data_IF_252371251771
#
_entry.id   IF_252371251771
#
_cell.length_a   1.000
_cell.length_b   1.000
_cell.length_c   1.000
_cell.angle_alpha   90.00
_cell.angle_beta   90.00
_cell.angle_gamma   90.00
#
_symmetry.space_group_name_H-M   'P 1'
#
loop_
_entity.id
_entity.type
_entity.pdbx_description
1 polymer ?
#
# COMPACT_ATOMS: atom_id res chain seq x y z
N UNK A 1 6.70 0.08 5.22
CA UNK A 1 6.56 1.45 5.70
C UNK A 1 6.90 2.21 6.44
N UNK A 2 7.24 1.09 7.35
CA UNK A 2 7.10 1.52 9.25
C UNK A 2 8.60 1.95 9.53
N UNK A 3 10.06 1.51 8.65
CA UNK A 3 10.81 1.65 8.67
C UNK A 3 11.03 2.97 7.82
N UNK A 4 12.21 3.98 8.03
CA UNK A 4 12.69 4.78 7.51
C UNK A 4 12.93 4.96 6.20
N UNK A 5 13.61 3.71 5.70
CA UNK A 5 14.51 3.37 4.73
C UNK A 5 14.03 2.21 4.32
N UNK A 6 13.99 1.96 2.67
CA UNK A 6 13.97 0.52 2.19
C UNK A 6 14.32 0.09 1.34
N UNK A 7 14.74 -0.69 0.21
CA UNK A 7 16.13 -1.11 -0.10
C UNK A 7 14.86 -2.59 -0.81
N UNK A 8 15.43 -2.36 -2.41
CA UNK A 8 14.53 -3.31 -3.17
C UNK A 8 15.48 -4.28 -4.19
N UNK A 9 15.61 -5.54 -4.40
CA UNK A 9 15.87 -6.35 -5.66
C UNK A 9 15.04 -5.74 -6.67
N UNK A 10 15.26 -5.79 -8.06
CA UNK A 10 15.08 -4.86 -9.27
C UNK A 10 13.89 -5.99 -9.71
N UNK A 11 13.94 -6.98 -9.27
CA UNK A 11 12.75 -8.14 -9.51
C UNK A 11 11.38 -8.04 -8.79
N UNK A 12 11.66 -7.62 -7.93
CA UNK A 12 10.67 -7.11 -6.83
C UNK A 12 9.02 -6.41 -7.49
N UNK A 13 7.79 -6.58 -6.96
CA UNK A 13 6.90 -6.41 -6.99
C UNK A 13 6.29 -5.62 -5.36
N UNK A 14 6.02 -4.59 -5.41
CA UNK A 14 5.59 -4.09 -3.91
C UNK A 14 3.89 -3.90 -4.36
N UNK A 15 2.96 -4.15 -3.56
CA UNK A 15 1.65 -3.56 -3.92
C UNK A 15 1.16 -3.84 -2.19
N UNK A 16 -0.27 -3.76 -2.17
CA UNK A 16 -0.82 -3.50 -1.13
C UNK A 16 -2.44 -4.09 -1.56
N UNK A 17 -2.42 -6.33 -1.65
CA UNK A 17 -3.17 -6.64 -2.11
C UNK A 17 -4.57 -6.48 -1.35
N UNK A 18 -5.05 -6.08 0.20
CA UNK A 18 -5.95 -6.56 0.70
C UNK A 18 -7.64 -6.19 0.16
N UNK A 19 -7.22 -5.49 -0.91
CA UNK A 19 -8.53 -5.00 -1.42
C UNK A 19 -9.75 -6.71 -2.08
N UNK A 20 -8.43 -7.45 -2.67
CA UNK A 20 -8.94 -8.28 -3.30
C UNK A 20 -9.61 -9.51 -2.54
N UNK A 21 -9.33 -9.24 -1.17
CA UNK A 21 -9.90 -10.07 0.13
C UNK A 21 -11.25 -9.14 0.57
N UNK A 22 -11.65 -8.31 -0.11
CA UNK A 22 -12.58 -7.21 0.38
C UNK A 22 -12.16 -6.70 1.90
N UNK A 23 -11.03 -6.54 1.83
CA UNK A 23 -10.37 -5.79 3.22
C UNK A 23 -9.80 -4.46 2.32
N UNK A 24 -9.29 -3.32 3.35
CA UNK A 24 -8.16 -2.87 3.17
C UNK A 24 -6.99 -2.68 3.78
N UNK A 25 -5.80 -2.08 3.45
CA UNK A 25 -4.47 -1.92 4.41
C UNK A 25 -4.54 -1.52 5.86
N UNK A 26 -5.12 -2.57 6.43
CA UNK A 26 -5.48 -2.25 7.69
C UNK A 26 -4.08 -2.09 9.16
N UNK A 27 -2.83 -2.16 8.54
CA UNK A 27 -1.40 -1.75 9.14
C UNK A 27 -0.81 -1.00 9.02
N UNK A 28 -2.03 0.39 8.78
CA UNK A 28 -1.16 2.22 8.80
C UNK A 28 -0.95 2.18 7.06
N UNK A 29 -1.39 0.94 6.53
CA UNK A 29 -1.13 1.18 5.26
C UNK A 29 -1.73 2.30 4.41
N UNK A 30 -3.20 2.58 4.51
CA UNK A 30 -3.28 3.68 3.91
C UNK A 30 -3.19 4.97 4.16
N UNK A 31 -2.40 4.72 5.30
CA UNK A 31 -1.95 6.25 5.98
C UNK A 31 -0.68 6.43 5.51
N UNK A 32 0.52 5.96 5.76
CA UNK A 32 1.66 5.43 4.88
C UNK A 32 1.92 5.35 3.49
N UNK A 33 1.27 4.57 2.58
CA UNK A 33 1.25 5.27 1.26
C UNK A 33 1.59 6.26 0.52
N UNK A 34 0.26 7.05 0.90
CA UNK A 34 0.01 8.02 0.28
C UNK A 34 0.91 9.36 0.84
N UNK A 35 1.36 9.39 1.62
CA UNK A 35 2.84 9.85 2.34
C UNK A 35 3.58 9.88 1.56
N UNK A 36 4.21 8.68 0.86
CA UNK A 36 5.54 8.28 0.26
C UNK A 36 5.25 8.40 -1.07
N UNK A 37 4.04 8.05 -2.01
CA UNK A 37 3.99 7.78 -3.39
C UNK A 37 2.83 9.26 -4.00
N UNK A 38 1.92 9.50 -2.80
CA UNK A 38 1.14 10.75 -3.27
C UNK A 38 -0.02 10.01 -3.38
N UNK A 39 -1.25 10.67 -2.99
CA UNK A 39 -2.82 9.83 -2.99
C UNK A 39 -3.01 9.24 -4.12
N UNK A 40 -2.88 10.17 -5.22
CA UNK A 40 -3.68 9.37 -6.52
C UNK A 40 -2.33 7.70 -7.03
N UNK A 41 -1.63 7.98 -6.76
CA UNK A 41 -0.88 6.53 -7.08
C UNK A 41 -1.11 5.65 -5.98
N UNK A 42 -1.30 6.26 -4.80
CA UNK A 42 -1.18 5.29 -3.42
C UNK A 42 -3.16 4.58 -3.60
N UNK A 43 -4.28 5.52 -4.38
CA UNK A 43 -5.67 5.24 -4.55
C UNK A 43 -5.45 4.30 -5.29
N UNK A 44 -4.44 4.17 -6.35
CA UNK A 44 -4.57 3.08 -7.80
C UNK A 44 -4.49 2.11 -7.20
N UNK A 45 -3.44 2.05 -6.61
CA UNK A 45 -2.30 0.80 -5.71
C UNK A 45 -3.66 -0.14 -4.94
N UNK A 46 -4.04 0.55 -3.78
CA UNK A 46 -4.82 0.50 -2.50
C UNK A 46 -6.30 0.06 -3.34
N UNK A 47 -6.82 0.42 -4.54
CA UNK A 47 -7.86 0.16 -4.53
C UNK A 47 -8.05 -0.93 -5.82
N UNK A 48 -7.00 -1.43 -6.43
CA UNK A 48 -6.56 -2.10 -7.74
C UNK A 48 -6.32 -3.88 -6.75
N UNK A 49 -5.53 -3.29 -5.67
CA UNK A 49 -4.80 -4.50 -5.32
C UNK A 49 -3.13 -4.84 -6.24
N UNK A 50 -3.42 -4.29 -7.50
CA UNK A 50 -2.08 -4.53 -8.07
C UNK A 50 -0.80 -4.20 -7.55
N UNK A 51 0.41 -5.01 -7.63
CA UNK A 51 1.60 -4.29 -7.20
C UNK A 51 1.90 -3.60 -8.69
N UNK A 52 3.05 -2.84 -7.48
CA UNK A 52 4.10 -1.83 -8.87
C UNK A 52 5.47 -2.47 -8.98
N UNK A 53 6.10 -2.41 -10.13
CA UNK A 53 7.73 -3.25 -10.26
C UNK A 53 8.60 -2.06 -9.34
N UNK A 54 9.56 -2.61 -8.85
CA UNK A 54 10.87 -2.24 -7.82
C UNK A 54 11.11 -0.63 -8.36
N UNK A 55 11.18 -0.71 -9.63
CA UNK A 55 11.98 0.65 -10.43
C UNK A 55 11.38 1.95 -10.45
N UNK A 56 10.02 1.36 -10.44
CA UNK A 56 8.44 2.28 -10.64
C UNK A 56 8.65 2.75 -8.75
N UNK A 57 8.32 1.90 -7.86
CA UNK A 57 8.62 2.05 -6.38
C UNK A 57 9.55 3.12 -6.58
N UNK A 58 10.46 3.18 -7.26
CA UNK A 58 11.51 4.36 -6.63
C UNK A 58 11.50 5.42 -7.23
N UNK A 59 11.22 5.69 -8.62
CA UNK A 59 10.71 6.86 -9.50
C UNK A 59 9.73 7.41 -8.08
N UNK A 60 8.78 6.71 -7.30
CA UNK A 60 7.63 7.21 -6.59
C UNK A 60 7.91 7.75 -5.32
N UNK A 61 8.56 6.99 -4.46
CA UNK A 61 9.36 7.14 -3.53
C UNK A 61 9.15 6.29 -2.61
N UNK A 62 8.45 5.08 -3.34
CA UNK A 62 8.27 4.14 -2.22
C UNK A 62 9.87 3.48 -1.56
N UNK A 63 10.44 2.93 -2.22
CA UNK A 63 11.86 2.69 -1.53
C UNK A 63 13.11 4.10 -2.05
N UNK A 64 13.77 3.77 -1.47
CA UNK A 64 14.71 4.41 -1.35
C UNK A 64 16.06 4.10 -2.66
N UNK A 65 16.37 2.99 -2.32
CA UNK A 65 17.21 1.94 -3.89
C UNK A 65 17.13 1.02 -4.40
N UNK A 66 17.12 1.02 -5.52
CA UNK A 66 16.98 -0.82 -6.01
C UNK A 66 18.20 -1.35 -6.88
N UNK A 67 18.41 -2.79 -6.30
CA UNK A 67 19.79 -3.15 -7.05
C UNK A 67 19.53 -4.59 -7.69
N UNK A 68 19.66 -5.09 -8.68
CA UNK A 68 20.09 -6.02 -9.08
C UNK A 68 20.96 -6.98 -8.75
N UNK A 69 20.12 -8.08 -8.22
CA UNK A 69 20.87 -8.74 -7.36
C UNK A 69 20.62 -10.80 -7.84
N UNK A 70 21.25 -11.46 -7.58
CA UNK A 70 21.18 -12.63 -8.02
C UNK A 70 20.81 -13.69 -6.99
N UNK A 71 20.87 -13.00 -5.35
CA UNK A 71 20.94 -13.87 -3.96
C UNK A 71 20.46 -12.69 -3.23
N UNK A 72 20.08 -13.33 -1.97
CA UNK A 72 19.18 -12.31 -1.01
C UNK A 72 20.65 -12.01 -0.02
N UNK A 73 21.48 -12.83 -0.28
CA UNK A 73 23.18 -12.29 0.07
C UNK A 73 23.78 -10.84 -0.12
N UNK A 74 23.51 -11.07 -1.69
CA UNK A 74 24.08 -10.07 -2.16
C UNK A 74 23.14 -8.80 -1.81
N UNK A 75 21.74 -8.78 -1.98
CA UNK A 75 20.82 -7.60 -1.52
C UNK A 75 21.64 -7.39 -0.07
N UNK A 76 21.68 -8.33 0.94
CA UNK A 76 22.14 -7.72 2.06
C UNK A 76 23.14 -6.71 2.20
N UNK A 77 24.25 -7.06 1.56
CA UNK A 77 25.68 -6.40 1.48
C UNK A 77 25.11 -5.44 0.94
N UNK A 78 24.78 -4.61 -0.40
CA UNK A 78 24.22 -3.97 -1.11
C UNK A 78 23.01 -2.96 0.04
N UNK A 79 22.41 -3.33 0.59
CA UNK A 79 21.64 -3.11 1.68
C UNK A 79 22.39 -2.28 3.40
N UNK A 80 23.26 -2.66 3.06
CA UNK A 80 24.54 -2.78 3.97
C UNK A 80 25.25 -1.12 3.94
N UNK A 81 25.92 -1.31 2.67
CA UNK A 81 26.56 -0.18 1.86
C UNK A 81 25.64 1.10 1.72
N UNK A 82 24.54 1.04 1.44
CA UNK A 82 23.50 1.70 1.56
C UNK A 82 23.42 2.73 3.02
N UNK A 83 23.24 1.32 4.00
CA UNK A 83 22.71 1.84 5.76
C UNK A 83 24.27 2.64 6.14
N UNK A 84 25.47 2.75 5.53
CA UNK A 84 26.40 3.43 6.11
C UNK A 84 26.47 4.40 5.66
N UNK A 85 25.92 4.91 4.43
CA UNK A 85 25.66 6.18 3.84
C UNK A 85 24.67 6.88 4.54
N UNK A 86 23.68 6.13 5.40
CA UNK A 86 22.76 6.78 5.66
C UNK A 86 23.24 7.30 7.34
N UNK A 87 23.77 6.77 7.90
CA UNK A 87 24.50 6.59 9.33
C UNK A 87 25.49 7.83 9.16
N UNK A 88 26.15 8.05 8.05
CA UNK A 88 26.99 9.23 7.97
C UNK A 88 26.25 10.49 7.96
N UNK A 89 25.12 10.45 7.34
CA UNK A 89 23.99 11.55 6.75
C UNK A 89 23.14 12.08 8.34
N UNK A 90 23.10 11.11 9.40
CA UNK A 90 22.38 11.09 10.82
C UNK A 90 20.57 11.93 10.26
N UNK A 91 20.37 11.29 9.20
CA UNK A 91 18.74 11.60 8.90
C UNK A 91 17.82 10.53 9.36
N UNK A 92 17.05 10.43 9.92
CA UNK A 92 15.91 9.47 10.34
C UNK A 92 14.36 10.21 10.14
N UNK A 93 14.19 9.81 8.45
CA UNK A 93 13.03 10.59 8.48
C UNK A 93 11.71 9.33 8.86
N UNK A 94 10.77 9.91 9.19
CA UNK A 94 9.41 8.96 9.66
C UNK A 94 8.14 9.11 8.66
N UNK A 95 8.20 8.29 8.16
CA UNK A 95 7.10 8.18 6.97
C UNK A 95 5.55 9.02 7.94
N UNK A 96 5.15 8.57 9.18
CA UNK A 96 3.81 9.16 9.39
C UNK A 96 4.33 10.73 9.39
N UNK A 97 5.66 11.55 9.82
CA UNK A 97 5.90 12.86 9.76
C UNK A 97 6.00 13.56 8.40
N UNK A 98 6.28 12.81 7.05
CA UNK A 98 5.88 13.32 5.88
C UNK A 98 4.27 14.17 5.38
N UNK A 99 4.56 15.12 5.26
CA UNK A 99 3.09 16.09 4.48
C UNK A 99 3.11 16.13 3.22
N UNK A 100 4.18 16.66 2.78
CA UNK A 100 4.58 16.87 1.35
C UNK A 100 3.37 16.41 0.17
N UNK A 101 3.44 14.92 0.35
CA UNK A 101 2.70 14.81 -1.05
C UNK A 101 1.07 14.30 -0.43
N UNK A 102 0.74 14.82 0.68
CA UNK A 102 -0.34 14.40 1.08
C UNK A 102 -1.38 15.99 1.86
N UNK A 103 -0.34 17.18 1.67
CA UNK A 103 -0.83 18.61 1.85
C UNK A 103 -1.49 18.82 0.25
N UNK A 104 -2.09 20.17 0.52
CA UNK A 104 -2.95 20.99 -0.58
C UNK A 104 -3.45 19.74 -1.39
N UNK A 105 -3.72 18.46 -1.47
CA UNK A 105 -4.77 17.57 -2.80
C UNK A 105 -5.62 17.91 -2.70
N UNK A 106 -6.00 18.32 -4.29
CA UNK A 106 -7.59 18.77 -4.68
C UNK A 106 -8.88 17.60 -3.92
N UNK A 107 -9.68 17.71 -3.70
CA UNK A 107 -10.46 16.73 -3.54
C UNK A 107 -10.85 15.59 -4.98
N UNK A 108 -10.71 16.36 -5.96
CA UNK A 108 -10.65 16.06 -7.59
C UNK A 108 -10.24 14.26 -7.60
N UNK A 109 -9.44 14.22 -7.07
CA UNK A 109 -8.89 12.89 -7.03
C UNK A 109 -10.01 12.01 -6.07
N UNK A 110 -10.59 12.13 -5.25
CA UNK A 110 -10.97 10.76 -5.04
C UNK A 110 -12.59 11.00 -5.60
N UNK A 111 -13.00 11.98 -6.27
CA UNK A 111 -14.12 11.52 -7.52
C UNK A 111 -13.66 10.91 -8.34
N UNK A 112 -12.32 11.14 -9.01
CA UNK A 112 -11.61 10.43 -10.17
C UNK A 112 -11.52 8.92 -9.50
N UNK A 113 -11.02 8.90 -8.45
CA UNK A 113 -10.96 7.81 -7.76
C UNK A 113 -12.41 6.55 -8.06
N UNK A 114 -13.18 7.37 -7.67
CA UNK A 114 -14.53 6.51 -7.44
C UNK A 114 -15.15 6.31 -8.87
N UNK A 115 -15.14 7.44 -9.99
CA UNK A 115 -15.85 7.19 -11.39
C UNK A 115 -15.09 6.40 -11.99
N UNK A 116 -13.30 5.92 -11.63
CA UNK A 116 -12.56 4.57 -12.08
C UNK A 116 -13.05 3.70 -12.08
N UNK A 117 -13.52 3.37 -10.60
CA UNK A 117 -13.85 2.32 -10.25
C UNK A 117 -15.19 1.58 -10.45
N UNK A 118 -15.93 2.61 -10.33
CA UNK A 118 -17.80 2.22 -10.31
C UNK A 118 -17.73 1.30 -11.40
N UNK A 119 -17.74 1.43 -12.68
CA UNK A 119 -17.96 -0.07 -13.14
C UNK A 119 -17.27 -1.12 -12.99
N UNK A 120 -16.73 -1.20 -12.09
CA UNK A 120 -15.73 -2.51 -11.90
C UNK A 120 -16.17 -3.28 -10.65
N UNK A 121 -17.06 -2.31 -9.50
CA UNK A 121 -17.25 -2.63 -8.21
C UNK A 121 -18.27 -3.80 -7.94
N UNK A 122 -19.09 -4.23 -9.04
CA UNK A 122 -19.78 -5.61 -9.24
C UNK A 122 -20.90 -5.38 -7.63
N UNK A 123 -20.95 -4.45 -7.25
CA UNK A 123 -21.65 -4.37 -5.46
C UNK A 123 -20.52 -4.47 -4.51
N UNK A 124 -19.63 -4.46 -4.76
CA UNK A 124 -18.26 -4.53 -3.81
C UNK A 124 -17.95 -3.25 -3.00
N UNK A 125 -18.13 -2.99 -1.85
CA UNK A 125 -17.80 -1.84 -1.05
C UNK A 125 -16.18 -1.18 -0.37
N UNK A 126 -15.18 -3.00 -0.88
CA UNK A 126 -13.83 -2.55 0.00
C UNK A 126 -13.28 -1.41 -1.25
N UNK A 127 -13.50 -1.37 -2.36
CA UNK A 127 -12.59 -0.31 -3.23
C UNK A 127 -13.06 1.03 -2.78
N UNK A 128 -14.80 1.27 -2.04
CA UNK A 128 -14.61 2.54 -1.88
C UNK A 128 -14.75 2.63 -0.66
N UNK A 129 -14.26 2.08 0.71
CA UNK A 129 -13.75 1.69 1.77
C UNK A 129 -12.23 2.33 1.55
N UNK A 130 -11.61 1.86 0.85
CA UNK A 130 -10.16 1.79 0.31
C UNK A 130 -9.76 3.79 0.23
N UNK A 131 -10.66 3.99 -0.40
CA UNK A 131 -11.10 5.70 -1.05
C UNK A 131 -11.05 6.48 0.14
N UNK A 132 -11.72 5.80 0.89
CA UNK A 132 -12.63 6.70 2.26
C UNK A 132 -10.94 6.34 2.96
N UNK A 133 -10.74 5.85 3.67
CA UNK A 133 -9.45 5.57 4.58
C UNK A 133 -8.04 6.17 3.79
N UNK A 134 -7.64 6.10 2.58
CA UNK A 134 -7.07 7.46 1.72
C UNK A 134 -7.36 8.62 1.81
N UNK A 135 -8.78 9.07 1.66
CA UNK A 135 -9.11 10.50 1.97
C UNK A 135 -9.03 11.02 3.42
N UNK A 136 -8.69 10.30 4.76
CA UNK A 136 -8.22 10.51 5.77
C UNK A 136 -7.07 10.46 6.04
N UNK A 137 -6.11 10.07 5.52
CA UNK A 137 -4.55 10.52 5.21
C UNK A 137 -4.18 12.13 4.52
N UNK A 138 -5.17 12.57 3.79
CA UNK A 138 -5.24 13.68 3.46
C UNK A 138 -5.38 14.73 4.48
N UNK A 139 -6.80 14.19 4.98
CA UNK A 139 -7.79 15.35 5.82
C UNK A 139 -7.37 14.93 7.05
N UNK A 140 -6.83 14.24 7.48
CA UNK A 140 -6.70 13.97 9.17
C UNK A 140 -4.94 14.16 9.29
N UNK A 141 -5.06 14.55 10.55
CA UNK A 141 -3.67 14.21 11.18
C UNK A 141 -3.27 12.45 11.28
N UNK A 142 -2.31 12.18 11.46
CA UNK A 142 -1.64 10.42 11.35
C UNK A 142 -2.42 9.64 11.99
N UNK A 143 -2.31 9.97 13.32
CA UNK A 143 -2.96 9.21 13.87
C UNK A 143 -4.55 9.05 14.29
N UNK A 144 -5.25 10.30 14.31
CA UNK A 144 -6.54 10.17 13.88
C UNK A 144 -6.69 9.62 12.28
N UNK A 145 -5.93 9.28 11.43
CA UNK A 145 -5.99 8.71 9.80
C UNK A 145 -5.81 7.06 10.30
N UNK A 146 -4.94 6.63 11.41
CA UNK A 146 -4.83 5.59 11.52
C UNK A 146 -6.06 5.07 12.28
N UNK A 147 -6.58 5.52 13.27
CA UNK A 147 -7.69 5.40 13.90
C UNK A 147 -9.02 5.31 12.77
N UNK A 148 -9.25 5.84 12.02
CA UNK A 148 -10.60 6.05 10.68
C UNK A 148 -9.86 4.76 10.10
N UNK A 149 -8.48 4.59 9.67
CA UNK A 149 -8.49 3.06 8.66
C UNK A 149 -9.24 2.22 10.09
N UNK A 150 -8.96 1.98 11.00
CA UNK A 150 -9.46 0.57 12.02
C UNK A 150 -10.73 0.24 11.92
N UNK A 151 -11.39 1.75 11.85
CA UNK A 151 -12.71 1.50 12.07
C UNK A 151 -13.48 0.69 10.77
N UNK A 152 -12.44 1.59 9.59
CA UNK A 152 -13.06 1.00 8.46
C UNK A 152 -12.42 -0.34 7.80
N UNK A 153 -11.16 -0.49 8.21
CA UNK A 153 -11.20 -2.43 8.77
C UNK A 153 -12.11 -3.12 9.23
N UNK A 154 -12.16 -2.46 10.63
CA UNK A 154 -13.26 -3.51 11.14
C UNK A 154 -14.76 -3.46 10.52
N UNK A 155 -15.23 -2.67 9.51
CA UNK A 155 -16.40 -2.89 8.43
C UNK A 155 -16.28 -3.40 7.74
N UNK A 156 -15.02 -3.58 7.02
CA UNK A 156 -14.59 -4.58 5.93
C UNK A 156 -14.54 -5.92 6.62
N UNK A 157 -13.42 -6.47 7.49
CA UNK A 157 -13.60 -7.43 7.90
C UNK A 157 -14.80 -8.44 8.52
N UNK A 158 -15.65 -7.55 8.77
CA UNK A 158 -17.27 -8.36 9.57
C UNK A 158 -18.26 -7.99 7.90
N UNK A 159 -17.67 -7.82 6.59
CA UNK A 159 -18.76 -7.82 5.75
C UNK A 159 -18.37 -9.56 5.16
N UNK A 160 -20.37 -9.37 4.98
CA UNK A 160 -19.93 -10.53 3.79
C UNK A 160 -19.35 -10.49 2.64
N UNK A 161 -18.62 -9.69 1.79
CA UNK A 161 -18.01 -9.38 0.66
C UNK A 161 -16.89 -10.03 1.31
N UNK A 162 -15.88 -9.72 2.22
CA UNK A 162 -14.62 -10.02 2.78
C UNK A 162 -15.01 -11.84 3.32
N UNK A 163 -16.06 -12.18 4.00
CA UNK A 163 -16.14 -13.95 3.80
C UNK A 163 -15.94 -14.72 3.27
N UNK A 164 -16.99 -14.11 2.24
CA UNK A 164 -17.09 -14.89 0.61
C UNK A 164 -15.20 -14.91 -0.10
N UNK A 165 -14.99 -13.84 -0.14
CA UNK A 165 -13.62 -13.49 -0.95
C UNK A 165 -12.91 -14.18 -0.14
N UNK A 166 -12.42 -14.01 1.37
CA UNK A 166 -11.71 -15.08 1.64
C UNK A 166 -11.90 -16.18 1.78
N UNK A 167 -12.94 -17.20 1.51
CA UNK A 167 -13.69 -18.58 1.35
C UNK A 167 -13.25 -19.01 0.05
N UNK A 168 -13.39 -17.93 -0.52
CA UNK A 168 -12.88 -18.38 -2.57
C UNK A 168 -11.48 -18.23 -2.38
N UNK A 169 -11.06 -17.27 -1.72
CA UNK A 169 -9.42 -17.73 -1.92
C UNK A 169 -8.79 -18.90 -1.64
N UNK A 170 -9.04 -19.15 -0.66
CA UNK A 170 -8.61 -20.63 0.45
C UNK A 170 -8.97 -21.54 -0.58
N UNK A 171 -10.36 -21.71 -1.07
CA UNK A 171 -10.95 -22.58 -1.83
C UNK A 171 -10.19 -22.71 -3.25
N UNK A 172 -9.86 -21.92 -4.09
CA UNK A 172 -8.76 -21.73 -5.12
C UNK A 172 -7.65 -22.71 -4.61
N UNK A 173 -6.79 -22.22 -3.69
CA UNK A 173 -5.42 -22.38 -3.17
C UNK A 173 -6.12 -24.02 -2.73
N UNK A 174 -6.98 -24.58 -2.51
CA UNK A 174 -7.20 -26.02 -1.93
C UNK A 174 -6.95 -26.95 -3.17
N UNK A 175 -8.28 -26.34 -4.23
CA UNK A 175 -8.13 -27.25 -6.06
C UNK A 175 -6.94 -26.98 -6.52
N UNK A 176 -5.81 -25.95 -6.35
CA UNK A 176 -4.29 -25.94 -6.69
C UNK A 176 -3.47 -27.09 -6.06
N UNK A 177 -3.67 -27.70 -5.23
CA UNK A 177 -3.18 -28.48 -4.61
C UNK A 177 -3.49 -29.90 -4.92
N UNK A 178 -4.72 -30.15 -5.44
CA UNK A 178 -5.05 -31.51 -5.88
C UNK A 178 -3.41 -32.32 -6.91
N UNK A 179 -3.17 -33.78 -6.39
CA UNK A 179 -2.25 -34.18 -7.22
C UNK A 179 -2.69 -34.85 -8.44
N UNK A 180 -2.08 -34.30 -9.33
CA UNK A 180 -2.32 -35.14 -10.94
C UNK A 180 -2.32 -35.99 -10.97
#
# INVERSE_FOLDING_TARGET
>A
MGCQYRVADSKTMLGLPEVKLGLLPGAGGTQRLPRLVGPELALEMITSGNPIPAKKALEEGLVEEVHETNSLEELIEKTMVFAQTIISKNTHPKTRERSEKVSNVSSDIFDNAIKKITPKLRGREGPLRCIEAVRGAVNLNFDAGLKNERELFQICHDSDESEALIHSFFSERMANKIPG
#
